data_IF_413967524390
#
_entry.id   IF_413967524390
#
_cell.length_a   1.000
_cell.length_b   1.000
_cell.length_c   1.000
_cell.angle_alpha   90.00
_cell.angle_beta   90.00
_cell.angle_gamma   90.00
#
_symmetry.space_group_name_H-M   'P 1'
#
loop_
_entity.id
_entity.type
_entity.pdbx_description
1 polymer ?
#
# COMPACT_ATOMS: atom_id res chain seq x y z
N UNK A 1 -7.57 -8.45 16.18
CA UNK A 1 -6.78 -10.04 14.97
C UNK A 1 -7.04 -11.01 16.26
N UNK A 2 -6.23 -10.75 17.46
CA UNK A 2 -5.77 -11.81 18.52
C UNK A 2 -6.86 -12.30 19.10
N UNK A 3 -7.58 -11.27 19.31
CA UNK A 3 -9.38 -11.32 20.11
C UNK A 3 -10.30 -12.21 19.04
N UNK A 4 -10.02 -11.68 17.66
CA UNK A 4 -11.05 -12.66 16.52
C UNK A 4 -10.31 -14.15 16.84
N UNK A 5 -9.26 -14.46 16.93
CA UNK A 5 -8.66 -15.79 16.53
C UNK A 5 -8.94 -16.90 17.98
N UNK A 6 -9.22 -15.92 19.10
CA UNK A 6 -9.61 -16.46 20.73
C UNK A 6 -11.04 -16.81 20.31
N UNK A 7 -12.05 -16.12 19.23
CA UNK A 7 -13.26 -16.50 19.09
C UNK A 7 -14.09 -17.85 19.58
N UNK A 8 -14.74 -18.45 20.70
CA UNK A 8 -14.85 -19.45 20.72
C UNK A 8 -15.78 -20.02 19.08
N UNK A 9 -16.97 -19.13 18.50
CA UNK A 9 -17.76 -19.40 17.47
C UNK A 9 -17.30 -18.86 16.49
N UNK A 10 -16.48 -18.19 16.06
CA UNK A 10 -15.93 -17.57 14.73
C UNK A 10 -16.18 -18.91 13.37
N UNK A 11 -16.35 -18.64 12.53
CA UNK A 11 -17.34 -19.13 12.02
C UNK A 11 -15.46 -19.70 10.74
N UNK A 12 -14.86 -18.76 10.92
CA UNK A 12 -13.38 -19.24 9.81
C UNK A 12 -12.39 -19.83 11.15
N UNK A 13 -12.17 -21.03 10.42
CA UNK A 13 -11.20 -21.91 11.60
C UNK A 13 -9.65 -21.84 11.14
N UNK A 14 -9.20 -20.48 11.72
CA UNK A 14 -7.62 -20.21 11.45
C UNK A 14 -7.99 -19.21 12.99
N UNK A 15 -6.04 -19.40 13.39
CA UNK A 15 -6.00 -19.34 14.46
C UNK A 15 -4.97 -18.44 14.54
N UNK A 16 -4.50 -17.78 13.69
CA UNK A 16 -3.54 -16.84 12.80
C UNK A 16 -3.39 -15.72 11.77
N UNK A 17 -3.13 -14.91 12.10
CA UNK A 17 -2.97 -13.88 10.52
C UNK A 17 -2.35 -14.88 9.57
N UNK A 18 -1.03 -15.00 9.70
CA UNK A 18 -0.49 -16.30 9.09
C UNK A 18 -1.01 -17.07 8.01
N UNK A 19 -2.30 -17.75 8.64
CA UNK A 19 -2.68 -18.44 7.49
C UNK A 19 -4.11 -18.07 6.66
N UNK A 20 -3.80 -16.30 6.36
CA UNK A 20 -4.81 -16.03 5.69
C UNK A 20 -3.61 -15.80 4.52
N UNK A 21 -3.83 -16.67 3.43
CA UNK A 21 -2.83 -16.40 2.26
C UNK A 21 -3.94 -16.21 1.01
N UNK A 22 -5.25 -16.18 0.85
CA UNK A 22 -5.40 -15.75 -0.42
C UNK A 22 -6.50 -14.70 -0.12
N UNK A 23 -7.56 -13.92 -1.21
CA UNK A 23 -8.65 -13.33 -1.34
C UNK A 23 -9.57 -13.74 -0.79
N UNK A 24 -10.23 -15.54 -0.47
CA UNK A 24 -11.25 -16.15 -0.01
C UNK A 24 -11.06 -15.93 1.52
N UNK A 25 -10.04 -16.24 1.93
CA UNK A 25 -9.98 -16.34 3.06
C UNK A 25 -9.72 -15.35 4.00
N UNK A 26 -9.14 -14.19 3.20
CA UNK A 26 -9.35 -12.86 3.94
C UNK A 26 -10.69 -12.17 3.84
N UNK A 27 -11.31 -12.55 2.93
CA UNK A 27 -12.89 -11.97 2.60
C UNK A 27 -13.65 -12.42 4.10
N UNK A 28 -13.15 -13.94 3.98
CA UNK A 28 -14.43 -14.72 4.72
C UNK A 28 -13.76 -14.31 6.43
N UNK A 29 -12.81 -13.83 6.64
CA UNK A 29 -12.13 -13.62 8.10
C UNK A 29 -12.76 -11.88 7.79
N UNK A 30 -13.12 -11.87 7.29
CA UNK A 30 -13.13 -9.83 7.52
C UNK A 30 -15.09 -9.79 7.80
N UNK A 31 -15.27 -10.87 6.56
CA UNK A 31 -16.93 -10.45 7.06
C UNK A 31 -16.99 -11.15 8.49
N UNK A 32 -16.66 -12.47 8.82
CA UNK A 32 -17.22 -12.94 10.05
C UNK A 32 -16.39 -11.86 11.21
N UNK A 33 -15.78 -11.55 11.45
CA UNK A 33 -15.01 -10.35 12.44
C UNK A 33 -16.05 -9.03 11.93
N UNK A 34 -16.46 -8.82 11.14
CA UNK A 34 -17.69 -7.56 11.15
C UNK A 34 -18.66 -8.28 11.39
N UNK A 35 -19.43 -9.28 11.53
CA UNK A 35 -20.86 -9.87 12.17
C UNK A 35 -20.11 -10.04 13.77
N UNK A 36 -18.99 -10.00 14.05
CA UNK A 36 -18.28 -10.35 15.53
C UNK A 36 -18.06 -9.08 16.01
N UNK A 37 -18.10 -7.51 15.45
CA UNK A 37 -17.64 -6.51 15.59
C UNK A 37 -17.75 -6.15 17.21
N UNK A 38 -18.63 -6.02 17.98
CA UNK A 38 -19.43 -5.83 18.88
C UNK A 38 -18.66 -6.69 20.31
N UNK A 39 -18.37 -8.27 19.71
CA UNK A 39 -17.54 -8.86 20.69
C UNK A 39 -16.39 -8.93 20.70
N UNK A 40 -15.93 -8.13 19.24
CA UNK A 40 -14.59 -7.86 19.42
C UNK A 40 -13.84 -6.41 19.72
N UNK A 41 -15.24 -5.24 19.75
CA UNK A 41 -14.89 -3.74 20.99
C UNK A 41 -14.55 -3.08 19.80
N UNK A 42 -14.88 -3.54 18.29
CA UNK A 42 -14.58 -2.44 17.07
C UNK A 42 -15.56 -2.02 16.61
N UNK A 43 -15.18 -1.06 15.84
CA UNK A 43 -16.55 -0.17 15.38
C UNK A 43 -16.88 -0.71 13.86
N UNK A 44 -15.43 -1.48 13.51
CA UNK A 44 -15.62 -1.94 11.61
C UNK A 44 -14.40 -2.54 11.79
N UNK A 45 -13.97 -3.47 10.67
CA UNK A 45 -12.85 -4.57 10.42
C UNK A 45 -11.65 -3.04 10.12
N UNK A 46 -12.35 -2.69 8.80
CA UNK A 46 -11.20 -1.28 8.54
C UNK A 46 -11.77 0.30 8.99
N UNK A 47 -10.58 0.69 8.89
CA UNK A 47 -10.67 2.18 8.98
C UNK A 47 -11.14 2.56 8.09
N UNK A 48 -11.40 3.80 7.75
CA UNK A 48 -11.66 4.48 6.64
C UNK A 48 -10.56 4.72 6.04
N UNK A 49 -11.06 5.15 4.63
CA UNK A 49 -9.96 4.82 3.52
C UNK A 49 -9.13 6.26 3.01
N UNK A 50 -9.17 7.23 3.71
CA UNK A 50 -8.37 8.58 3.31
C UNK A 50 -8.73 8.75 1.89
N UNK A 51 -9.94 8.88 1.51
CA UNK A 51 -10.76 9.71 0.09
C UNK A 51 -10.47 10.93 0.22
N UNK A 52 -10.03 11.93 1.13
CA UNK A 52 -10.35 13.17 1.22
C UNK A 52 -9.20 13.89 -0.16
N UNK A 53 -9.49 15.00 -0.47
CA UNK A 53 -8.48 15.54 -1.82
C UNK A 53 -7.47 15.67 -1.18
N UNK A 54 -6.25 14.76 -1.72
CA UNK A 54 -5.37 15.22 -1.57
C UNK A 54 -4.53 14.00 -0.89
N UNK A 55 -5.87 12.76 -0.19
CA UNK A 55 -5.08 11.92 0.29
C UNK A 55 -5.31 10.69 0.14
N UNK A 56 -5.59 10.20 -1.44
CA UNK A 56 -6.02 9.47 -1.94
C UNK A 56 -5.03 8.39 -2.53
N UNK A 57 -4.24 9.14 -2.42
CA UNK A 57 -2.55 8.56 -2.99
C UNK A 57 -2.56 7.05 -2.88
N UNK A 58 -2.94 6.27 -1.85
CA UNK A 58 -2.79 5.15 -1.22
C UNK A 58 -3.29 3.80 -1.99
N UNK A 59 -4.69 4.62 -2.67
CA UNK A 59 -5.34 3.51 -3.43
C UNK A 59 -4.80 3.87 -4.58
N UNK A 60 -4.92 5.14 -5.38
CA UNK A 60 -4.98 5.57 -6.59
C UNK A 60 -3.49 5.24 -7.15
N UNK A 61 -2.52 4.48 -6.16
CA UNK A 61 -1.10 4.48 -6.68
C UNK A 61 -0.52 3.15 -5.73
N UNK A 62 -0.89 2.77 -4.68
CA UNK A 62 -0.31 2.29 -3.99
C UNK A 62 -1.61 0.54 -3.96
N UNK A 63 -2.65 0.77 -3.63
CA UNK A 63 -2.96 -0.20 -3.93
C UNK A 63 -3.68 -1.17 -5.50
N UNK A 64 -3.41 -0.02 -6.66
CA UNK A 64 -4.00 -0.34 -8.00
C UNK A 64 -2.52 -0.65 -8.54
N UNK A 65 -1.59 -0.66 -7.72
CA UNK A 65 0.07 -1.37 -7.86
C UNK A 65 -0.27 -2.45 -8.17
N UNK A 66 -1.08 -3.33 -7.65
CA UNK A 66 -1.43 -4.75 -7.75
C UNK A 66 -2.11 -5.02 -8.77
N UNK A 67 -3.15 -4.90 -9.29
CA UNK A 67 -3.80 -5.25 -10.64
C UNK A 67 -3.01 -4.92 -11.55
N UNK A 68 -2.19 -3.59 -11.55
CA UNK A 68 -1.36 -2.99 -12.98
C UNK A 68 -0.10 -4.07 -13.39
N UNK A 69 0.41 -4.47 -11.39
CA UNK A 69 1.58 -5.35 -11.53
C UNK A 69 1.33 -7.05 -12.53
N UNK A 70 0.24 -7.53 -11.58
CA UNK A 70 -0.13 -8.66 -12.67
C UNK A 70 -0.31 -8.71 -14.27
N UNK A 71 -1.18 -7.49 -14.34
CA UNK A 71 -1.23 -7.76 -15.77
C UNK A 71 0.05 -7.31 -16.65
N UNK A 72 1.03 -6.66 -16.35
CA UNK A 72 2.32 -6.12 -17.00
C UNK A 72 3.01 -7.58 -17.13
N UNK A 73 2.65 -8.42 -15.75
CA UNK A 73 3.78 -9.28 -15.77
C UNK A 73 3.42 -10.61 -16.61
N UNK A 74 1.67 -10.35 -16.40
CA UNK A 74 0.79 -11.84 -17.43
C UNK A 74 1.79 -11.48 -18.89
N UNK A 75 1.56 -9.91 -19.29
CA UNK A 75 1.81 -9.44 -20.55
C UNK A 75 3.26 -9.94 -21.30
N UNK A 76 3.81 -9.46 -20.31
CA UNK A 76 5.12 -10.24 -20.80
C UNK A 76 6.32 -10.66 -19.46
N UNK A 77 5.69 -12.16 -19.35
CA UNK A 77 6.17 -12.68 -18.34
C UNK A 77 8.22 -12.62 -17.65
N UNK A 78 8.64 -12.45 -19.02
CA UNK A 78 10.23 -12.59 -19.25
C UNK A 78 10.42 -11.09 -18.58
N UNK A 79 9.94 -9.68 -18.88
CA UNK A 79 10.32 -8.93 -18.82
C UNK A 79 9.55 -8.46 -17.67
N UNK A 80 10.39 -7.17 -17.02
CA UNK A 80 10.22 -6.80 -15.79
C UNK A 80 8.75 -6.16 -15.98
N UNK A 81 7.56 -6.21 -14.90
CA UNK A 81 6.20 -5.48 -15.26
C UNK A 81 6.70 -4.07 -15.44
N UNK A 82 7.82 -3.63 -14.68
CA UNK A 82 7.69 -1.74 -14.94
C UNK A 82 8.52 -1.58 -16.29
N UNK A 83 8.94 -2.35 -16.86
CA UNK A 83 9.39 -2.21 -18.29
C UNK A 83 8.32 -2.36 -19.36
N UNK A 84 7.33 -3.19 -18.81
CA UNK A 84 5.83 -3.70 -19.76
C UNK A 84 5.39 -2.86 -19.45
N UNK A 85 5.14 -1.91 -18.36
CA UNK A 85 4.29 -0.78 -18.14
C UNK A 85 4.60 0.46 -18.97
N UNK A 86 5.89 0.60 -18.53
CA UNK A 86 6.64 1.77 -19.26
C UNK A 86 6.35 1.77 -20.79
N UNK A 87 6.20 0.75 -21.95
CA UNK A 87 6.03 0.20 -23.39
C UNK A 87 4.56 0.35 -23.25
N UNK A 88 3.32 0.22 -22.25
CA UNK A 88 1.80 0.26 -22.60
C UNK A 88 1.28 1.14 -23.16
N UNK A 89 1.13 1.68 -24.19
CA UNK A 89 0.37 2.70 -24.64
C UNK A 89 -1.03 2.37 -24.68
N UNK A 90 -1.67 1.87 -23.88
CA UNK A 90 -2.93 1.25 -23.67
C UNK A 90 -2.95 0.15 -22.49
N UNK A 91 -3.90 0.34 -21.42
CA UNK A 91 -4.01 -0.23 -20.06
C UNK A 91 -4.91 -1.00 -20.38
N UNK A 92 -5.32 -2.66 -20.24
CA UNK A 92 -6.54 -3.10 -20.41
C UNK A 92 -7.09 -3.33 -19.24
N UNK A 93 -6.72 -3.13 -17.83
CA UNK A 93 -7.08 -2.80 -17.01
C UNK A 93 -8.33 -4.41 -16.96
N UNK A 94 -7.61 -5.80 -17.07
CA UNK A 94 -7.63 -6.87 -16.71
C UNK A 94 -7.91 -7.25 -15.48
N UNK A 95 -7.70 -6.82 -14.63
CA UNK A 95 -7.91 -7.23 -13.40
C UNK A 95 -8.24 -6.48 -12.16
N UNK A 96 -9.26 -5.47 -12.95
CA UNK A 96 -10.46 -4.69 -12.66
C UNK A 96 -11.53 -4.98 -11.66
N UNK A 97 -11.95 -6.12 -11.94
CA UNK A 97 -13.40 -6.98 -10.97
C UNK A 97 -12.38 -7.01 -9.54
N UNK A 98 -10.83 -7.62 -9.65
CA UNK A 98 -10.51 -8.17 -8.41
C UNK A 98 -9.92 -6.96 -7.85
N UNK A 99 -10.07 -5.94 -8.12
CA UNK A 99 -9.24 -4.27 -7.03
C UNK A 99 -10.81 -4.14 -6.70
N UNK A 100 -11.83 -3.97 -7.48
CA UNK A 100 -13.36 -3.81 -7.01
C UNK A 100 -13.44 -4.86 -5.83
N UNK A 101 -13.12 -5.81 -5.94
CA UNK A 101 -14.09 -6.79 -5.13
C UNK A 101 -13.12 -6.63 -3.89
N UNK A 102 -11.74 -6.15 -3.73
CA UNK A 102 -11.11 -5.85 -2.31
C UNK A 102 -11.46 -4.71 -2.21
N UNK A 103 -11.84 -3.21 -3.03
CA UNK A 103 -12.59 -2.03 -2.46
C UNK A 103 -13.58 -2.46 -1.74
N UNK A 104 -14.18 -2.60 -2.53
CA UNK A 104 -16.10 -3.14 -1.69
C UNK A 104 -15.46 -4.24 -0.47
N UNK A 105 -15.01 -4.97 -0.31
CA UNK A 105 -14.55 -5.84 1.32
C UNK A 105 -14.51 -4.90 2.22
N UNK A 106 -13.35 -3.85 1.49
CA UNK A 106 -12.94 -2.85 2.40
C UNK A 106 -14.17 -1.56 2.59
N UNK A 107 -14.59 -1.40 2.09
CA UNK A 107 -15.53 -0.19 2.24
C UNK A 107 -16.88 -0.60 2.92
N UNK A 108 -17.40 -2.11 2.56
CA UNK A 108 -18.33 -2.54 3.11
C UNK A 108 -18.46 -3.21 4.55
N UNK A 109 -16.69 -3.16 5.25
CA UNK A 109 -16.91 -3.36 6.10
C UNK A 109 -15.77 -2.23 6.77
N UNK A 110 -15.57 -0.96 6.52
CA UNK A 110 -15.11 -0.60 7.30
C UNK A 110 -16.13 0.34 8.75
N UNK A 111 -15.70 0.80 9.75
CA UNK A 111 -16.29 1.91 10.54
C UNK A 111 -17.28 3.33 9.98
N UNK A 112 -16.43 3.64 8.71
CA UNK A 112 -17.08 4.99 8.13
C UNK A 112 -18.10 4.68 6.92
N UNK A 113 -19.12 4.94 7.13
CA UNK A 113 -19.82 4.97 5.98
C UNK A 113 -19.91 5.73 4.79
N UNK A 114 -19.98 4.93 3.34
CA UNK A 114 -18.91 5.32 2.04
C UNK A 114 -19.59 6.38 1.19
N UNK A 115 -20.91 6.94 1.96
CA UNK A 115 -20.94 8.44 1.73
C UNK A 115 -20.24 9.73 2.91
N UNK A 116 -19.17 9.11 3.49
CA UNK A 116 -18.27 10.10 4.21
C UNK A 116 -17.16 9.84 3.82
N UNK A 117 -16.76 8.81 3.23
CA UNK A 117 -15.03 8.47 2.80
C UNK A 117 -14.34 9.55 1.98
N UNK A 118 -14.71 10.62 1.65
CA UNK A 118 -14.79 11.71 0.81
C UNK A 118 -14.14 12.78 1.80
N UNK A 119 -14.76 13.10 3.32
CA UNK A 119 -14.26 13.67 3.85
C UNK A 119 -12.97 13.06 4.73
N UNK A 120 -12.78 12.20 4.38
CA UNK A 120 -11.52 10.94 5.64
C UNK A 120 -10.51 11.50 5.18
N UNK A 121 -9.69 11.94 5.97
CA UNK A 121 -8.21 11.92 5.90
C UNK A 121 -7.01 10.64 5.91
N UNK A 122 -5.56 10.62 5.88
CA UNK A 122 -4.84 9.94 6.61
C UNK A 122 -4.59 10.12 7.81
N UNK A 123 -4.90 11.20 8.32
CA UNK A 123 -4.28 10.90 9.97
C UNK A 123 -5.81 10.55 10.65
N UNK A 124 -6.66 10.67 9.90
CA UNK A 124 -8.33 10.15 10.64
C UNK A 124 -8.17 8.51 10.49
N UNK A 125 -7.37 8.05 9.68
CA UNK A 125 -7.51 6.38 9.61
C UNK A 125 -6.52 5.93 10.24
N UNK A 126 -5.18 6.45 10.46
CA UNK A 126 -4.77 6.75 11.39
C UNK A 126 -5.00 6.31 12.69
N UNK A 127 -5.23 7.59 13.24
CA UNK A 127 -6.52 7.78 14.91
C UNK A 127 -7.41 6.47 15.06
N UNK A 128 -8.08 6.57 14.30
CA UNK A 128 -9.05 4.90 14.01
C UNK A 128 -8.55 3.66 14.44
N UNK A 129 -7.34 3.57 13.87
CA UNK A 129 -6.90 2.64 14.08
C UNK A 129 -5.70 2.38 15.01
N UNK A 130 -4.79 3.59 15.65
CA UNK A 130 -4.21 3.49 16.72
C UNK A 130 -5.58 3.36 17.94
N UNK A 131 -7.08 4.41 18.15
CA UNK A 131 -7.83 4.30 18.85
C UNK A 131 -8.36 2.47 19.08
N UNK A 132 -8.24 2.02 18.31
CA UNK A 132 -8.50 0.33 18.64
C UNK A 132 -10.07 0.13 18.24
N UNK A 133 -10.54 1.20 17.43
CA UNK A 133 -11.69 1.69 16.76
C UNK A 133 -11.75 0.33 15.44
N UNK A 134 -11.09 0.23 15.00
CA UNK A 134 -10.93 -1.45 13.53
C UNK A 134 -9.87 -2.34 14.00
N UNK A 135 -9.48 -2.77 13.38
CA UNK A 135 -8.48 -4.02 13.35
C UNK A 135 -7.79 -4.37 12.02
N UNK A 136 -7.67 -3.42 10.81
CA UNK A 136 -7.20 -3.07 9.98
C UNK A 136 -7.05 -2.18 9.34
N UNK A 137 -5.97 -1.24 8.79
CA UNK A 137 -6.13 -0.17 7.73
C UNK A 137 -4.83 -0.50 6.46
N UNK A 138 -5.30 0.17 5.97
CA UNK A 138 -4.61 0.00 4.46
C UNK A 138 -3.11 1.34 4.52
N UNK A 139 -1.95 0.99 4.69
CA UNK A 139 -0.77 1.76 4.37
C UNK A 139 0.44 1.17 4.49
N UNK A 140 1.52 1.90 4.44
CA UNK A 140 3.29 1.25 4.46
C UNK A 140 3.72 1.54 5.63
N UNK A 141 4.99 1.07 5.74
CA UNK A 141 5.62 1.01 6.98
C UNK A 141 6.13 2.25 7.48
N UNK A 142 5.65 3.41 7.08
CA UNK A 142 5.80 4.74 7.22
C UNK A 142 4.75 4.82 8.32
N UNK A 143 3.42 4.12 8.24
CA UNK A 143 2.42 4.31 9.26
C UNK A 143 3.02 4.05 10.90
N UNK A 144 3.99 3.16 10.84
CA UNK A 144 4.48 2.88 12.60
C UNK A 144 4.59 3.87 13.38
N UNK A 145 5.16 5.16 12.87
CA UNK A 145 5.17 6.71 13.29
C UNK A 145 4.21 7.02 14.01
N UNK A 146 2.96 6.88 12.69
CA UNK A 146 1.74 8.08 12.87
C UNK A 146 0.75 7.04 13.93
N UNK A 147 0.75 5.59 14.24
CA UNK A 147 0.36 4.93 14.97
C UNK A 147 0.84 4.90 16.39
N UNK A 148 1.87 4.72 16.74
CA UNK A 148 2.50 4.83 17.56
C UNK A 148 2.37 6.49 18.34
N UNK A 149 2.23 7.61 17.31
CA UNK A 149 2.37 8.81 18.09
C UNK A 149 1.21 8.97 18.14
N UNK A 150 -0.10 8.46 17.81
CA UNK A 150 -1.16 9.36 18.04
C UNK A 150 -1.75 9.20 19.64
N UNK A 151 -2.17 10.78 20.10
CA UNK A 151 -2.38 10.28 21.61
C UNK A 151 -3.63 9.67 21.96
N UNK A 152 -3.53 8.74 22.84
CA UNK A 152 -4.32 8.11 23.38
C UNK A 152 -4.10 6.61 22.47
N UNK A 153 -3.02 6.40 22.16
CA UNK A 153 -2.92 5.15 21.21
C UNK A 153 -3.26 3.90 22.21
N UNK A 154 -4.02 3.29 21.93
CA UNK A 154 -4.34 1.97 22.32
C UNK A 154 -3.98 0.20 21.56
N UNK A 155 -3.01 0.60 20.61
CA UNK A 155 -2.16 -0.18 19.90
C UNK A 155 -0.54 -0.60 20.19
N UNK A 156 -0.30 -1.77 20.95
CA UNK A 156 1.02 -2.04 21.17
C UNK A 156 2.30 -2.68 19.76
N UNK A 157 3.03 -1.97 20.29
CA UNK A 157 4.12 -1.52 18.89
C UNK A 157 4.28 -2.94 18.30
N UNK A 158 3.97 -4.43 19.09
CA UNK A 158 4.63 -5.87 18.75
C UNK A 158 3.30 -6.43 17.97
N UNK A 159 1.78 -5.77 18.16
CA UNK A 159 0.73 -6.17 17.45
C UNK A 159 0.25 -5.63 16.65
N UNK A 160 1.24 -4.22 16.11
CA UNK A 160 1.21 -4.46 14.40
C UNK A 160 1.90 -4.77 13.57
N UNK A 161 1.12 -5.26 12.58
CA UNK A 161 2.15 -6.15 11.59
C UNK A 161 1.14 -6.26 9.93
N UNK A 162 1.45 -6.51 9.06
CA UNK A 162 1.50 -6.48 7.79
C UNK A 162 0.86 -7.74 7.41
N UNK A 163 -0.19 -7.74 6.29
CA UNK A 163 -0.94 -8.38 6.33
C UNK A 163 -0.52 -8.46 4.35
N UNK A 164 -0.47 -9.43 3.82
CA UNK A 164 -0.07 -8.78 2.25
C UNK A 164 -1.86 -8.51 1.36
N UNK A 165 -1.61 -7.86 0.47
CA UNK A 165 -2.40 -7.47 -0.27
C UNK A 165 -3.22 -8.33 -1.02
N UNK A 166 -4.05 -9.49 -0.62
CA UNK A 166 -4.80 -10.24 -2.04
C UNK A 166 -5.83 -9.75 -2.40
N UNK A 167 -6.24 -10.25 -3.56
CA UNK A 167 -6.90 -9.67 -4.92
C UNK A 167 -7.63 -10.85 -5.56
N UNK A 168 -7.43 -12.23 -4.93
CA UNK A 168 -7.87 -13.04 -5.88
C UNK A 168 -7.02 -12.93 -7.41
N UNK A 169 -6.28 -12.37 -7.68
CA UNK A 169 -5.59 -12.23 -8.94
C UNK A 169 -4.89 -13.86 -9.46
N UNK A 170 -5.24 -14.57 -10.44
CA UNK A 170 -4.22 -15.43 -11.21
C UNK A 170 -2.86 -15.26 -10.78
N UNK A 171 -2.15 -16.23 -10.30
CA UNK A 171 -0.52 -15.80 -9.70
C UNK A 171 -0.31 -15.25 -8.54
N UNK A 172 -1.24 -14.88 -7.56
CA UNK A 172 -0.89 -14.05 -6.35
C UNK A 172 -0.73 -15.11 -5.62
N UNK A 173 -0.97 -16.14 -6.00
CA UNK A 173 -0.38 -17.41 -4.89
C UNK A 173 1.25 -17.37 -4.20
N UNK A 174 1.50 -17.25 -3.21
CA UNK A 174 2.09 -16.66 -2.05
C UNK A 174 2.96 -15.37 -2.49
N UNK A 175 2.39 -14.51 -2.96
CA UNK A 175 2.06 -12.82 -2.88
C UNK A 175 2.91 -12.88 -1.29
N UNK A 176 3.90 -12.14 -1.30
CA UNK A 176 4.26 -10.89 -0.48
C UNK A 176 3.86 -9.29 -0.48
N UNK A 177 4.71 -8.74 0.41
CA UNK A 177 4.23 -7.15 0.53
C UNK A 177 4.19 -6.84 -1.10
N UNK A 178 3.98 -5.99 -1.18
CA UNK A 178 4.45 -4.74 -1.67
C UNK A 178 5.79 -4.18 -1.58
N UNK A 179 6.81 -3.89 -2.35
CA UNK A 179 8.01 -3.85 -2.18
C UNK A 179 8.67 -3.17 -3.25
N UNK A 180 9.45 -2.17 -3.10
CA UNK A 180 10.47 -1.50 -4.11
C UNK A 180 10.98 -0.24 -3.40
N UNK A 181 11.98 0.43 -4.44
CA UNK A 181 12.83 1.50 -4.77
C UNK A 181 11.80 2.90 -4.28
N UNK A 182 11.90 3.62 -3.93
CA UNK A 182 10.69 5.27 -3.62
C UNK A 182 12.53 6.04 -3.48
N UNK A 183 11.84 7.41 -3.03
CA UNK A 183 12.24 8.31 -2.81
C UNK A 183 13.89 8.57 -3.20
N UNK A 184 14.03 8.00 -4.90
CA UNK A 184 15.04 9.12 -5.40
C UNK A 184 15.77 10.30 -5.24
N UNK A 185 17.22 9.96 -4.90
CA UNK A 185 17.92 11.36 -4.46
C UNK A 185 18.43 11.85 -6.08
N UNK A 186 18.73 13.01 -6.74
CA UNK A 186 18.98 13.09 -8.01
C UNK A 186 19.59 14.30 -8.09
N UNK A 187 21.19 14.42 -8.46
CA UNK A 187 22.06 15.63 -8.52
C UNK A 187 21.38 16.47 -9.81
N UNK A 188 21.13 17.37 -9.90
CA UNK A 188 20.96 18.64 -11.13
C UNK A 188 22.08 18.28 -11.52
N UNK A 189 22.35 18.01 -12.98
CA UNK A 189 23.32 18.18 -14.05
C UNK A 189 23.72 19.88 -14.55
N UNK A 190 22.23 20.31 -14.26
CA UNK A 190 22.44 21.84 -14.73
C UNK A 190 23.11 23.01 -13.22
N UNK A 191 23.05 22.06 -12.50
CA UNK A 191 23.89 23.41 -11.26
C UNK A 191 25.25 23.36 -11.42
N UNK A 192 26.06 24.16 -11.13
CA UNK A 192 27.46 24.58 -11.33
C UNK A 192 28.21 23.51 -10.76
N UNK A 193 29.69 23.19 -11.34
CA UNK A 193 30.50 22.48 -10.74
C UNK A 193 30.63 21.83 -8.80
N UNK A 194 30.49 23.02 -8.44
CA UNK A 194 30.99 23.16 -6.92
C UNK A 194 29.50 22.52 -6.12
N UNK A 195 28.21 22.93 -6.71
CA UNK A 195 26.74 22.74 -6.16
C UNK A 195 26.76 21.20 -6.00
N UNK A 196 26.97 19.99 -7.56
CA UNK A 196 27.12 18.99 -8.08
C UNK A 196 28.07 18.19 -6.94
N UNK A 197 29.68 18.95 -6.68
CA UNK A 197 30.48 18.06 -5.82
C UNK A 197 30.08 17.76 -4.71
N UNK A 198 29.45 19.76 -4.07
CA UNK A 198 28.95 19.52 -2.38
C UNK A 198 27.95 18.86 -2.44
N UNK A 199 26.75 18.16 -3.31
CA UNK A 199 25.86 17.37 -3.24
C UNK A 199 26.61 15.90 -3.04
N UNK A 200 27.58 15.71 -3.89
CA UNK A 200 27.70 14.27 -3.87
C UNK A 200 28.47 13.80 -2.77
N UNK A 201 29.04 14.78 -2.00
CA UNK A 201 29.71 14.64 -0.67
C UNK A 201 28.80 14.57 0.00
N UNK A 202 27.91 15.25 0.26
CA UNK A 202 26.37 15.05 0.82
C UNK A 202 25.97 13.64 1.12
N UNK A 203 25.47 13.26 -0.06
CA UNK A 203 25.06 11.65 -0.11
C UNK A 203 25.65 10.84 0.18
N UNK A 204 27.44 10.80 -0.32
CA UNK A 204 28.20 10.15 0.26
C UNK A 204 28.09 9.83 1.51
N UNK A 205 28.52 11.15 2.54
CA UNK A 205 28.29 11.01 3.53
C UNK A 205 27.35 10.76 4.40
N UNK A 206 26.26 10.91 4.07
CA UNK A 206 24.86 10.93 4.51
C UNK A 206 24.14 9.27 4.45
N UNK A 207 25.00 8.20 3.48
CA UNK A 207 24.92 6.95 3.36
C UNK A 207 26.05 6.06 3.55
N UNK A 208 27.10 6.95 3.76
CA UNK A 208 28.92 5.81 4.55
C UNK A 208 29.25 6.27 5.72
N UNK A 209 28.60 7.43 6.37
CA UNK A 209 29.10 8.14 7.32
C UNK A 209 28.54 7.19 8.49
N UNK A 210 29.07 6.86 9.88
CA UNK A 210 28.49 6.39 11.17
C UNK A 210 26.89 7.12 11.15
N UNK A 211 27.36 8.62 11.54
CA UNK A 211 26.25 9.32 11.66
C UNK A 211 25.02 9.90 10.77
N UNK A 212 25.60 9.77 9.41
CA UNK A 212 24.59 9.78 8.03
C UNK A 212 23.74 8.52 8.03
N UNK A 213 24.25 7.15 8.34
CA UNK A 213 23.36 6.07 8.19
C UNK A 213 22.46 6.16 9.52
N UNK A 214 22.99 6.29 10.66
CA UNK A 214 21.66 6.53 11.99
C UNK A 214 20.53 7.22 11.75
N UNK A 215 20.88 8.45 11.18
CA UNK A 215 20.00 9.72 10.51
C UNK A 215 19.14 8.58 9.70
N UNK A 216 19.66 8.19 8.71
CA UNK A 216 18.53 7.40 7.67
C UNK A 216 17.56 6.35 8.35
N UNK A 217 18.13 5.63 9.23
CA UNK A 217 17.93 4.24 9.44
C UNK A 217 16.69 4.43 10.65
N UNK A 218 17.46 5.27 11.84
CA UNK A 218 16.67 5.91 13.11
C UNK A 218 15.55 6.66 13.30
N UNK A 219 16.20 8.16 12.43
CA UNK A 219 15.38 9.01 12.61
C UNK A 219 14.19 9.20 11.22
N UNK A 220 14.94 8.89 9.95
CA UNK A 220 14.41 9.06 8.79
C UNK A 220 13.34 7.87 8.71
N UNK A 221 13.61 6.74 9.32
CA UNK A 221 13.34 5.01 9.30
C UNK A 221 13.26 4.63 7.72
N UNK A 222 14.15 5.06 6.77
CA UNK A 222 14.24 4.49 5.68
C UNK A 222 15.11 3.13 6.00
N UNK A 223 14.56 2.10 5.05
CA UNK A 223 14.89 0.48 4.32
C UNK A 223 15.85 0.87 3.51
N UNK A 224 17.60 1.12 3.58
CA UNK A 224 18.24 1.56 2.72
C UNK A 224 18.28 0.11 1.34
N UNK A 225 17.98 0.75 0.17
CA UNK A 225 18.66 -0.41 -0.51
C UNK A 225 20.63 -0.60 -0.76
N UNK A 226 21.01 0.06 0.43
CA UNK A 226 22.46 0.19 -0.08
C UNK A 226 22.74 -1.59 1.03
N UNK A 227 23.78 -2.11 0.13
CA UNK A 227 24.63 -3.28 0.79
C UNK A 227 25.71 -2.98 1.99
N UNK A 228 25.91 -0.93 1.96
CA UNK A 228 26.76 -0.89 3.26
C UNK A 228 25.76 -1.13 4.41
N UNK A 229 24.92 -0.96 4.40
CA UNK A 229 23.96 -0.90 5.33
C UNK A 229 24.16 -2.85 6.28
N UNK A 230 24.33 -2.79 7.70
CA UNK A 230 24.67 -4.12 8.67
C UNK A 230 23.15 -3.87 8.98
N UNK A 231 22.83 -5.22 9.07
CA UNK A 231 21.90 -5.60 9.93
C UNK A 231 21.19 -4.36 11.14
N UNK A 232 22.13 -4.63 12.35
CA UNK A 232 22.61 -3.74 13.48
C UNK A 232 22.04 -2.19 12.93
N UNK A 233 21.96 -1.48 11.30
CA UNK A 233 21.85 -0.16 10.69
C UNK A 233 20.55 0.01 10.38
N UNK A 234 20.24 -1.49 10.05
CA UNK A 234 18.26 -1.41 9.34
C UNK A 234 17.20 -0.42 11.08
N UNK A 235 16.30 0.01 10.25
CA UNK A 235 15.55 0.47 10.69
C UNK A 235 14.68 -0.58 12.56
N UNK A 236 14.50 0.30 13.28
CA UNK A 236 14.09 -0.93 14.51
C UNK A 236 12.30 -0.73 14.64
N UNK A 237 11.92 -0.24 14.03
CA UNK A 237 10.57 0.16 13.92
C UNK A 237 9.43 -1.00 13.98
N UNK A 238 8.28 -1.73 14.26
CA UNK A 238 7.62 -2.74 13.84
C UNK A 238 7.59 -3.04 12.37
N UNK A 239 6.63 -1.94 11.68
CA UNK A 239 6.38 -2.37 10.43
C UNK A 239 7.84 -2.51 9.12
N UNK A 240 8.98 -1.73 9.89
CA UNK A 240 10.53 -1.54 8.88
C UNK A 240 10.62 -2.97 9.17
N UNK A 241 10.61 -3.49 10.05
CA UNK A 241 11.30 -4.54 10.64
C UNK A 241 10.06 -6.12 9.44
N UNK A 242 8.72 -5.63 9.81
CA UNK A 242 8.02 -6.65 9.14
C UNK A 242 8.40 -6.76 7.18
N UNK A 243 8.38 -5.19 6.97
CA UNK A 243 9.50 -5.77 5.12
C UNK A 243 10.23 -6.38 5.50
N UNK A 244 11.56 -6.28 5.77
CA UNK A 244 12.54 -7.31 6.02
C UNK A 244 11.72 -8.45 6.45
N UNK A 245 11.36 -9.21 7.35
CA UNK A 245 10.98 -10.43 7.50
C UNK A 245 9.95 -10.72 6.07
N UNK A 246 9.09 -10.49 5.16
CA UNK A 246 8.87 -10.23 4.14
C UNK A 246 9.31 -10.69 3.27
N UNK A 247 10.36 -10.12 2.82
CA UNK A 247 11.46 -10.12 1.67
C UNK A 247 12.28 -11.19 2.26
N UNK A 248 12.56 -11.57 3.22
CA UNK A 248 13.62 -12.79 3.59
C UNK A 248 12.53 -14.09 3.92
N UNK A 249 11.24 -14.00 3.63
CA UNK A 249 10.66 -15.47 4.22
C UNK A 249 10.48 -16.09 2.54
N UNK A 250 11.06 -17.27 2.83
CA UNK A 250 11.34 -18.83 2.16
C UNK A 250 9.74 -18.85 1.16
N UNK A 251 9.79 -19.14 -0.05
CA UNK A 251 8.58 -19.10 -0.85
C UNK A 251 7.23 -18.22 -1.17
N UNK A 252 8.18 -17.15 -1.05
CA UNK A 252 6.66 -16.02 -0.92
C UNK A 252 7.87 -14.92 -2.10
N UNK A 253 6.89 -14.22 -2.55
CA UNK A 253 7.86 -13.37 -3.98
C UNK A 253 6.76 -12.28 -3.43
N UNK A 254 7.66 -10.87 -3.39
CA UNK A 254 7.61 -9.81 -3.31
C UNK A 254 6.69 -9.26 -4.66
N UNK A 255 5.77 -8.17 -4.98
CA UNK A 255 5.33 -7.58 -5.41
C UNK A 255 6.27 -6.49 -5.77
N UNK A 256 6.48 -6.32 -6.76
CA UNK A 256 7.49 -5.06 -7.50
C UNK A 256 6.41 -3.77 -7.42
N UNK A 257 6.70 -2.48 -7.38
CA UNK A 257 6.21 -1.30 -7.22
C UNK A 257 6.23 -0.79 -9.18
N UNK A 258 5.11 -0.84 -9.69
CA UNK A 258 4.88 -0.57 -11.07
C UNK A 258 4.58 1.17 -11.48
N UNK A 259 5.17 1.93 -10.47
CA UNK A 259 4.67 3.42 -10.12
C UNK A 259 5.45 4.34 -11.25
N UNK A 260 6.91 3.81 -11.73
CA UNK A 260 7.24 4.51 -12.89
C UNK A 260 5.93 4.26 -14.22
N UNK A 261 5.93 3.18 -14.39
CA UNK A 261 4.44 2.99 -15.59
C UNK A 261 3.40 3.86 -15.57
N UNK A 262 2.90 4.26 -14.38
CA UNK A 262 1.89 5.20 -14.69
C UNK A 262 2.16 6.70 -15.23
N UNK A 263 1.55 7.08 -16.48
CA UNK A 263 1.80 8.19 -17.16
C UNK A 263 2.16 9.42 -16.41
N UNK A 264 1.00 9.69 -15.63
CA UNK A 264 0.99 10.75 -14.72
C UNK A 264 0.42 11.22 -13.58
N UNK A 265 0.51 12.00 -12.71
CA UNK A 265 -0.33 12.64 -11.73
C UNK A 265 -1.94 12.34 -12.46
N UNK A 266 -2.00 13.11 -13.24
CA UNK A 266 -3.41 13.40 -13.58
C UNK A 266 -4.22 12.13 -13.59
N UNK A 267 -3.60 10.89 -14.45
CA UNK A 267 -4.09 9.86 -14.43
C UNK A 267 -4.88 9.12 -13.02
N UNK A 268 -3.60 9.60 -11.67
CA UNK A 268 -3.72 8.76 -10.55
C UNK A 268 -4.79 9.37 -9.97
N UNK A 269 -5.04 11.23 -10.31
CA UNK A 269 -6.34 11.79 -9.58
C UNK A 269 -7.09 11.38 -10.46
N UNK A 270 -7.53 11.10 -11.73
CA UNK A 270 -8.77 10.68 -11.58
C UNK A 270 -9.22 9.09 -11.34
N UNK A 271 -8.32 8.50 -11.33
CA UNK A 271 -9.01 7.43 -11.27
C UNK A 271 -9.13 7.17 -9.63
N UNK A 272 -8.50 8.28 -8.84
CA UNK A 272 -8.90 8.14 -7.24
C UNK A 272 -10.21 9.30 -7.27
N UNK A 273 -10.82 10.12 -8.00
CA UNK A 273 -11.62 10.60 -8.05
C UNK A 273 -13.27 9.97 -8.52
N UNK A 274 -12.93 9.02 -9.46
CA UNK A 274 -13.58 7.84 -10.03
C UNK A 274 -13.83 6.63 -9.22
N UNK A 275 -12.76 6.65 -8.56
CA UNK A 275 -13.22 5.59 -6.89
C UNK A 275 -13.85 6.14 -5.84
N UNK A 276 -13.77 7.32 -5.88
CA UNK A 276 -14.65 8.38 -4.92
C UNK A 276 -16.12 8.62 -5.04
N UNK A 277 -15.84 8.84 -6.81
CA UNK A 277 -17.55 8.71 -7.18
C UNK A 277 -18.41 7.20 -7.16
N UNK A 278 -17.65 6.31 -7.24
CA UNK A 278 -18.05 5.18 -7.32
C UNK A 278 -18.67 4.86 -5.52
N UNK A 279 -17.90 4.95 -4.73
CA UNK A 279 -18.28 4.87 -3.46
C UNK A 279 -19.19 5.30 -2.80
N UNK A 280 -19.56 6.65 -3.24
CA UNK A 280 -20.26 8.00 -3.16
C UNK A 280 -21.61 7.20 -3.57
N UNK A 281 -21.42 6.21 -4.78
CA UNK A 281 -23.18 6.06 -5.31
C UNK A 281 -23.51 6.63 -6.57
N UNK A 282 -22.40 7.79 -7.24
CA UNK A 282 -22.51 8.68 -7.98
C UNK A 282 -22.34 7.64 -9.60
N UNK A 283 -21.37 6.88 -9.41
CA UNK A 283 -21.32 6.63 -10.73
C UNK A 283 -20.98 4.87 -10.64
N UNK A 284 -21.14 4.25 -11.60
CA UNK A 284 -21.18 2.84 -12.02
C UNK A 284 -19.23 2.70 -11.87
N UNK A 285 -19.22 1.21 -11.77
CA UNK A 285 -18.19 0.87 -11.57
C UNK A 285 -17.38 0.72 -13.02
N UNK A 286 -17.83 0.64 -14.17
CA UNK A 286 -17.50 0.49 -15.45
C UNK A 286 -17.30 1.89 -15.95
N UNK A 287 -17.71 3.28 -15.53
CA UNK A 287 -17.19 4.16 -15.65
C UNK A 287 -15.63 4.37 -15.45
N UNK A 288 -15.53 3.92 -14.38
CA UNK A 288 -13.78 4.04 -13.28
C UNK A 288 -13.61 3.48 -14.31
N UNK A 289 -13.65 2.27 -14.75
CA UNK A 289 -13.07 1.35 -15.93
C UNK A 289 -12.77 1.78 -16.94
N UNK A 290 -13.63 2.65 -17.31
CA UNK A 290 -13.28 3.83 -18.52
C UNK A 290 -12.44 4.75 -18.32
N UNK A 291 -12.49 5.91 -17.29
CA UNK A 291 -11.88 6.50 -16.94
C UNK A 291 -10.12 6.09 -17.06
N UNK A 292 -9.80 5.31 -16.41
CA UNK A 292 -8.52 4.45 -16.27
C UNK A 292 -7.72 4.33 -17.12
N UNK A 293 -8.66 3.69 -18.43
CA UNK A 293 -7.79 3.17 -19.83
C UNK A 293 -7.89 4.62 -20.33
N UNK A 294 -8.99 5.28 -20.40
CA UNK A 294 -9.16 6.86 -21.69
C UNK A 294 -8.14 7.09 -20.84
N UNK A 295 -7.84 7.90 -20.18
CA UNK A 295 -6.66 8.64 -19.29
C UNK A 295 -5.53 8.16 -19.60
N UNK A 296 -5.26 6.44 -19.39
CA UNK A 296 -3.86 5.79 -19.28
C UNK A 296 -3.27 6.46 -21.10
N UNK A 297 -4.53 6.32 -22.00
CA UNK A 297 -3.97 6.40 -22.93
C UNK A 297 -3.48 7.54 -23.52
N UNK A 298 -4.40 8.57 -23.10
CA UNK A 298 -4.30 10.18 -23.15
C UNK A 298 -3.23 10.65 -22.91
N UNK A 299 -2.89 10.30 -21.24
CA UNK A 299 -1.75 11.19 -20.69
C UNK A 299 -0.43 9.80 -21.49
N UNK A 300 -0.23 8.96 -21.54
CA UNK A 300 0.62 7.82 -22.09
C UNK A 300 1.29 8.79 -23.46
N UNK A 301 0.50 9.26 -24.22
CA UNK A 301 0.55 9.69 -25.81
C UNK A 301 1.13 11.36 -25.21
N UNK A 302 1.00 11.95 -24.48
CA UNK A 302 1.64 13.49 -24.15
C UNK A 302 2.79 13.41 -23.02
N UNK A 303 3.20 12.08 -22.43
CA UNK A 303 4.56 11.98 -22.26
C UNK A 303 5.55 11.37 -22.93
N UNK A 304 5.18 11.19 -24.00
CA UNK A 304 6.34 9.99 -25.06
C UNK A 304 5.66 10.84 -25.84
N UNK A 305 5.86 12.49 -26.48
CA UNK A 305 5.66 13.06 -27.66
C UNK A 305 6.99 14.16 -27.05
#
# INVERSE_FOLDING_TARGET
>A
MNKYFALPNKAVAINSAEEIKDFATLKAVVEDMQKNKDALGIKGVFASTSMAAGNQWRWQTHTVNVPLYYEFLKKAPETSPVLTGLAAETLDFTNNKNFKDLRDLYTNNSLTAKTLLGSKSVDDSMAEFALGQCAMVQNGNWAAAQILGTPGNKVASADIKFLPLYMGIDGEMNAGLCVGTENYLCINKNASAEAQAAADIFLTWLFSSPTGKKLVSEDLKFITPFNSFSEAELPTDPLSQQVSIWMNKSGVNSIGWTFAAIPSEEWKNALGSALLAYFEGKAEWNNLVKTAQDQWAAEWFIMNK
#
